data_IF_324617808908
#
_entry.id   IF_324617808908
#
_cell.length_a   1.000
_cell.length_b   1.000
_cell.length_c   1.000
_cell.angle_alpha   90.00
_cell.angle_beta   90.00
_cell.angle_gamma   90.00
#
_symmetry.space_group_name_H-M   'P 1'
#
loop_
_entity.id
_entity.type
_entity.pdbx_description
1 polymer ?
#
# COMPACT_ATOMS: atom_id res chain seq x y z
N UNK A 1 -12.01 27.46 -32.15
CA UNK A 1 -11.08 26.98 -32.57
C UNK A 1 -10.59 25.91 -31.39
N UNK A 2 -11.59 24.64 -31.98
CA UNK A 2 -10.82 23.38 -31.60
C UNK A 2 -9.17 23.27 -30.95
N UNK A 3 -9.23 22.83 -29.71
CA UNK A 3 -8.23 22.51 -29.53
C UNK A 3 -7.53 21.24 -29.15
N UNK A 4 -6.96 20.84 -30.51
CA UNK A 4 -6.61 19.17 -30.99
C UNK A 4 -5.53 19.49 -29.73
N UNK A 5 -6.53 18.11 -29.09
CA UNK A 5 -5.31 17.33 -28.02
C UNK A 5 -4.28 16.65 -28.77
N UNK A 6 -3.44 17.02 -28.72
CA UNK A 6 -1.80 16.92 -28.87
C UNK A 6 -1.80 15.52 -27.97
N UNK A 7 -2.41 14.57 -28.18
CA UNK A 7 -2.17 13.21 -27.71
C UNK A 7 -0.70 12.52 -28.09
N UNK A 8 0.16 13.17 -27.41
CA UNK A 8 1.49 13.20 -27.82
C UNK A 8 1.75 12.41 -26.34
N UNK A 9 1.62 11.32 -25.79
CA UNK A 9 2.05 10.94 -24.89
C UNK A 9 3.78 10.42 -24.77
N UNK A 10 3.84 11.82 -24.15
CA UNK A 10 5.57 12.27 -24.31
C UNK A 10 6.77 11.54 -24.69
N UNK A 11 7.51 11.38 -25.15
CA UNK A 11 8.88 10.28 -25.22
C UNK A 11 9.19 9.83 -24.04
N UNK A 12 9.06 10.10 -22.80
CA UNK A 12 9.31 9.71 -21.31
C UNK A 12 7.99 8.96 -21.26
N UNK A 13 7.07 8.60 -21.52
CA UNK A 13 5.73 7.37 -21.27
C UNK A 13 6.57 6.00 -21.52
N UNK A 14 7.20 5.78 -22.31
CA UNK A 14 7.69 4.69 -22.64
C UNK A 14 8.88 3.84 -21.24
N UNK A 15 9.76 5.27 -21.22
CA UNK A 15 10.63 5.10 -20.00
C UNK A 15 9.87 4.53 -18.63
N UNK A 16 9.23 5.68 -18.28
CA UNK A 16 8.16 5.17 -17.37
C UNK A 16 7.68 4.39 -16.83
N UNK A 17 6.59 3.32 -18.15
CA UNK A 17 6.27 1.85 -18.08
C UNK A 17 7.33 0.83 -18.42
N UNK A 18 8.04 1.41 -18.83
CA UNK A 18 9.57 -0.25 -18.62
C UNK A 18 10.18 0.06 -17.46
N UNK A 19 10.38 1.20 -16.65
CA UNK A 19 11.01 1.15 -14.96
C UNK A 19 9.99 0.56 -14.45
N UNK A 20 8.33 1.06 -14.51
CA UNK A 20 7.60 0.37 -13.73
C UNK A 20 7.13 -0.94 -14.24
N UNK A 21 7.66 -1.43 -14.90
CA UNK A 21 7.67 -2.84 -15.40
C UNK A 21 8.80 -4.10 -14.77
N UNK A 22 9.90 -3.15 -14.92
CA UNK A 22 11.43 -3.68 -14.79
C UNK A 22 10.86 -4.06 -13.02
N UNK A 23 10.97 -2.73 -12.41
CA UNK A 23 10.84 -3.07 -10.86
C UNK A 23 9.71 -4.13 -10.43
N UNK A 24 8.27 -4.32 -11.08
CA UNK A 24 7.51 -5.50 -10.85
C UNK A 24 8.30 -6.71 -11.05
N UNK A 25 9.03 -6.72 -12.65
CA UNK A 25 9.74 -8.02 -13.13
C UNK A 25 10.90 -8.67 -11.76
N UNK A 26 11.15 -7.85 -11.42
CA UNK A 26 12.91 -8.19 -10.37
C UNK A 26 11.95 -8.64 -9.03
N UNK A 27 11.19 -7.57 -8.58
CA UNK A 27 10.43 -8.41 -7.25
C UNK A 27 9.67 -9.46 -7.47
N UNK A 28 8.93 -9.79 -8.61
CA UNK A 28 8.31 -11.14 -9.00
C UNK A 28 9.43 -12.19 -8.93
N UNK A 29 10.44 -11.66 -10.01
CA UNK A 29 11.75 -12.94 -10.46
C UNK A 29 12.09 -13.26 -8.29
N UNK A 30 12.30 -11.97 -7.44
CA UNK A 30 13.08 -12.11 -5.97
C UNK A 30 12.01 -13.08 -5.30
N UNK A 31 11.01 -12.59 -5.62
CA UNK A 31 9.62 -14.05 -4.77
C UNK A 31 9.64 -14.91 -5.11
N UNK A 32 9.86 -15.43 -7.14
CA UNK A 32 10.04 -16.34 -6.82
C UNK A 32 11.13 -17.77 -6.73
N UNK A 33 12.02 -16.55 -6.54
CA UNK A 33 13.56 -17.18 -5.94
C UNK A 33 13.57 -17.28 -4.40
N UNK A 34 12.93 -16.61 -3.40
CA UNK A 34 12.74 -17.11 -2.00
C UNK A 34 11.84 -18.01 -2.05
N UNK A 35 10.78 -18.22 -2.34
CA UNK A 35 10.11 -19.72 -2.51
C UNK A 35 10.69 -20.72 -2.66
N UNK A 36 11.66 -20.85 -3.75
CA UNK A 36 12.68 -21.70 -3.94
C UNK A 36 13.38 -21.85 -2.53
N UNK A 37 13.75 -20.64 -2.04
CA UNK A 37 14.83 -21.31 -0.57
C UNK A 37 13.58 -21.41 0.46
N UNK A 38 12.47 -22.08 0.17
CA UNK A 38 11.61 -22.23 1.59
C UNK A 38 10.95 -21.07 2.62
N UNK A 39 11.01 -19.84 1.85
CA UNK A 39 10.33 -19.12 2.44
C UNK A 39 9.15 -18.58 1.61
N UNK A 40 8.07 -19.45 1.65
CA UNK A 40 6.80 -19.22 0.82
C UNK A 40 6.07 -18.21 0.89
N UNK A 41 6.21 -17.26 2.03
CA UNK A 41 5.20 -15.82 2.49
C UNK A 41 6.27 -14.88 2.54
N UNK A 42 7.07 -15.41 1.74
CA UNK A 42 7.74 -13.80 1.56
C UNK A 42 7.52 -12.93 0.27
N UNK A 43 6.68 -12.19 -0.06
CA UNK A 43 6.07 -12.32 -1.65
C UNK A 43 5.92 -10.42 -0.87
N UNK A 44 5.62 -10.24 0.05
CA UNK A 44 6.06 -8.84 0.07
C UNK A 44 7.02 -8.02 0.97
N UNK A 45 8.28 -9.12 1.42
CA UNK A 45 9.59 -9.33 2.01
C UNK A 45 10.24 -9.03 0.52
N UNK A 46 10.01 -9.55 -0.21
CA UNK A 46 10.62 -9.46 -1.85
C UNK A 46 10.12 -8.17 -2.48
N UNK A 47 9.19 -7.66 -2.54
CA UNK A 47 8.87 -6.52 -3.35
C UNK A 47 9.30 -5.54 -2.55
N UNK A 48 9.30 -5.02 -1.19
CA UNK A 48 9.93 -4.08 -0.12
C UNK A 48 11.16 -4.14 -0.72
N UNK A 49 11.97 -5.16 -0.53
CA UNK A 49 13.71 -4.95 -0.67
C UNK A 49 14.15 -4.65 -2.09
N UNK A 50 12.92 -5.54 -2.90
CA UNK A 50 13.27 -5.17 -4.85
C UNK A 50 12.92 -3.12 -4.83
N UNK A 51 11.74 -2.69 -3.93
CA UNK A 51 11.53 -1.00 -4.26
C UNK A 51 12.59 -0.61 -3.07
N UNK A 52 13.67 -0.77 -2.13
CA UNK A 52 14.36 -0.47 -1.61
C UNK A 52 15.81 -0.25 -2.33
N UNK A 53 16.15 -1.46 -2.97
CA UNK A 53 16.99 -1.29 -4.02
C UNK A 53 17.61 -1.05 -5.07
N UNK A 54 16.29 -0.62 -5.68
CA UNK A 54 15.94 -0.40 -6.81
C UNK A 54 15.56 1.14 -6.56
N UNK A 55 15.26 1.66 -5.55
CA UNK A 55 14.56 3.10 -5.04
C UNK A 55 16.16 3.87 -4.74
N UNK A 56 15.45 5.04 -4.16
CA UNK A 56 16.67 6.33 -3.61
C UNK A 56 17.18 5.87 -3.07
N UNK A 57 17.32 4.52 -2.14
CA UNK A 57 18.31 4.91 -0.82
C UNK A 57 19.63 3.93 -1.45
N UNK A 58 19.49 3.40 -2.71
CA UNK A 58 20.11 2.36 -3.07
C UNK A 58 20.77 2.79 -4.62
N UNK A 59 19.53 2.47 -5.82
CA UNK A 59 19.96 3.02 -6.82
C UNK A 59 20.54 4.07 -7.14
N UNK A 60 19.27 5.33 -6.49
CA UNK A 60 20.03 6.69 -6.71
C UNK A 60 21.72 7.25 -6.71
N UNK A 61 22.23 6.67 -5.65
CA UNK A 61 23.29 7.02 -5.66
C UNK A 61 24.54 6.33 -6.70
N UNK A 62 24.14 4.76 -6.71
CA UNK A 62 24.76 4.20 -7.62
C UNK A 62 24.60 4.01 -9.13
N UNK A 63 23.69 4.36 -9.62
CA UNK A 63 23.31 4.67 -10.88
C UNK A 63 22.14 6.18 -11.13
N UNK A 64 22.56 7.02 -10.63
CA UNK A 64 21.40 8.48 -11.06
C UNK A 64 21.15 8.24 -12.48
N UNK A 65 21.73 8.12 -13.41
CA UNK A 65 21.10 8.37 -14.54
C UNK A 65 19.80 7.38 -14.59
N UNK A 66 20.11 6.03 -14.40
CA UNK A 66 19.30 5.30 -15.00
C UNK A 66 18.14 5.47 -13.99
N UNK A 67 18.53 6.15 -12.29
CA UNK A 67 17.34 5.80 -11.71
C UNK A 67 16.42 7.43 -11.83
N UNK A 68 17.08 8.34 -12.44
CA UNK A 68 15.85 9.75 -12.95
C UNK A 68 15.27 9.42 -14.11
N UNK A 69 16.14 8.94 -15.61
CA UNK A 69 15.73 7.80 -16.67
C UNK A 69 14.22 7.36 -16.23
N UNK A 70 14.10 5.82 -15.04
CA UNK A 70 13.24 4.87 -15.61
C UNK A 70 12.20 5.11 -13.91
N UNK A 71 13.12 5.52 -13.21
CA UNK A 71 11.92 5.94 -11.55
C UNK A 71 11.65 6.71 -11.05
N UNK A 72 12.25 8.16 -11.23
CA UNK A 72 11.90 9.80 -11.28
C UNK A 72 11.58 10.80 -11.70
N UNK A 73 12.12 10.79 -12.89
CA UNK A 73 11.90 11.43 -14.62
C UNK A 73 12.59 12.87 -14.22
N UNK A 74 12.20 13.66 -14.71
CA UNK A 74 12.46 15.02 -14.83
C UNK A 74 13.69 15.16 -15.11
N UNK A 75 14.73 14.65 -16.10
CA UNK A 75 16.44 14.68 -16.10
C UNK A 75 16.72 16.50 -16.23
N UNK A 76 16.03 16.98 -17.75
CA UNK A 76 16.33 18.25 -18.11
C UNK A 76 15.89 18.85 -17.48
N UNK A 77 14.66 19.09 -16.89
CA UNK A 77 14.22 20.14 -15.84
C UNK A 77 15.35 20.05 -14.40
N UNK A 78 15.61 19.04 -13.96
CA UNK A 78 16.54 19.25 -13.11
C UNK A 78 18.26 19.64 -13.50
N UNK A 79 18.76 19.32 -14.81
CA UNK A 79 19.95 19.97 -15.14
C UNK A 79 19.46 21.58 -15.00
N UNK A 80 18.17 22.14 -15.53
CA UNK A 80 18.01 23.63 -15.55
C UNK A 80 17.88 23.67 -14.58
N UNK A 81 17.11 23.43 -13.25
CA UNK A 81 17.09 23.75 -11.94
C UNK A 81 18.46 23.85 -11.64
N UNK A 82 19.47 23.01 -11.61
CA UNK A 82 20.88 23.00 -11.46
C UNK A 82 21.59 24.00 -11.73
N UNK A 83 21.82 24.39 -12.72
CA UNK A 83 22.26 25.61 -13.57
C UNK A 83 21.55 26.82 -13.10
N UNK A 84 20.42 26.97 -12.58
CA UNK A 84 19.67 28.14 -12.03
C UNK A 84 20.45 28.10 -10.70
N UNK A 85 20.69 27.39 -9.72
CA UNK A 85 20.96 27.47 -8.41
C UNK A 85 22.67 27.53 -8.33
N UNK A 86 23.52 27.09 -9.61
CA UNK A 86 25.06 27.17 -9.58
C UNK A 86 24.78 28.87 -9.87
N UNK A 87 24.38 29.64 -10.60
CA UNK A 87 24.12 31.07 -10.99
C UNK A 87 23.49 31.89 -9.34
N UNK A 88 22.62 31.34 -8.80
CA UNK A 88 22.85 32.08 -8.07
C UNK A 88 23.67 31.96 -6.91
N UNK A 89 24.39 30.37 -6.75
CA UNK A 89 25.44 30.39 -5.81
C UNK A 89 26.99 31.01 -6.33
N UNK A 90 26.75 31.47 -7.81
CA UNK A 90 28.05 32.12 -8.22
C UNK A 90 27.46 33.78 -8.09
N UNK A 91 26.66 33.61 -8.55
CA UNK A 91 26.30 35.44 -7.93
C UNK A 91 26.76 35.88 -6.68
N UNK A 92 25.77 35.06 -5.37
CA UNK A 92 26.20 35.16 -4.27
C UNK A 92 28.05 35.44 -3.59
N UNK A 93 28.58 34.25 -4.17
CA UNK A 93 30.08 34.27 -4.47
C UNK A 93 30.98 35.77 -5.07
N UNK A 94 30.26 35.88 -6.05
CA UNK A 94 30.81 37.06 -6.87
C UNK A 94 30.62 38.42 -5.85
N UNK A 95 29.19 38.16 -5.06
CA UNK A 95 28.97 39.48 -3.97
C UNK A 95 29.55 39.85 -3.01
N UNK A 96 29.75 38.92 -2.77
CA UNK A 96 30.84 38.81 -1.18
C UNK A 96 32.11 38.73 -1.52
N UNK A 97 32.55 38.34 -2.46
CA UNK A 97 34.14 38.95 -3.00
C UNK A 97 34.03 39.98 -3.16
N UNK A 98 33.19 40.75 -3.50
CA UNK A 98 33.06 42.43 -3.83
C UNK A 98 32.41 43.58 -2.56
N UNK A 99 32.89 42.44 -1.53
CA UNK A 99 33.03 43.07 -0.07
C UNK A 99 31.01 43.62 0.04
N UNK A 100 29.84 43.18 -1.33
CA UNK A 100 28.56 43.83 -0.69
C UNK A 100 28.15 42.73 0.11
N UNK A 101 27.09 42.70 0.58
CA UNK A 101 26.11 41.76 1.20
C UNK A 101 25.32 41.60 0.11
N UNK A 102 24.62 40.32 0.05
CA UNK A 102 23.79 39.64 -1.10
C UNK A 102 22.19 40.18 -0.49
N UNK A 103 21.67 40.94 -0.96
CA UNK A 103 20.65 41.68 -0.36
C UNK A 103 19.34 41.33 -1.81
N UNK A 104 18.57 41.10 -1.16
CA UNK A 104 17.18 40.68 -1.60
C UNK A 104 16.66 41.50 -2.49
N UNK A 105 16.65 43.11 -2.65
CA UNK A 105 16.49 43.78 -3.13
C UNK A 105 17.40 44.51 -4.09
N UNK A 106 18.44 43.56 -4.84
CA UNK A 106 18.62 43.55 -6.11
C UNK A 106 17.52 42.94 -7.39
N UNK A 107 17.51 43.99 -8.36
CA UNK A 107 16.47 43.16 -9.34
C UNK A 107 16.45 41.59 -10.09
N UNK A 108 17.73 42.09 -10.32
CA UNK A 108 18.51 40.53 -10.76
C UNK A 108 18.75 39.75 -9.47
N UNK A 109 19.29 39.49 -8.57
CA UNK A 109 19.25 38.29 -7.85
C UNK A 109 17.65 38.04 -7.26
N UNK A 110 16.52 39.17 -7.47
CA UNK A 110 15.42 38.25 -7.24
C UNK A 110 15.13 37.57 -8.74
N UNK A 111 15.16 38.19 -10.20
CA UNK A 111 15.22 37.00 -11.26
C UNK A 111 15.62 36.31 -11.19
N UNK A 112 16.79 35.94 -10.71
CA UNK A 112 17.44 34.24 -10.62
C UNK A 112 16.78 33.77 -9.63
N UNK A 113 16.62 33.83 -8.35
CA UNK A 113 15.77 33.10 -7.29
C UNK A 113 14.33 33.05 -7.70
N UNK A 114 13.06 33.87 -8.73
CA UNK A 114 12.31 33.61 -9.07
C UNK A 114 12.55 32.10 -10.18
N UNK A 115 13.90 32.54 -11.17
CA UNK A 115 14.00 31.39 -12.10
C UNK A 115 13.97 29.87 -11.25
N UNK A 116 15.00 29.93 -10.17
CA UNK A 116 14.89 28.90 -9.33
C UNK A 116 13.84 28.35 -8.95
N UNK A 117 12.62 29.11 -8.79
CA UNK A 117 11.30 28.63 -8.06
C UNK A 117 10.69 28.56 -9.38
N UNK A 118 11.13 28.36 -10.33
CA UNK A 118 9.85 28.04 -11.33
C UNK A 118 10.78 26.67 -12.02
N UNK A 119 12.32 26.71 -12.18
CA UNK A 119 12.52 25.70 -12.39
C UNK A 119 12.21 24.26 -11.44
N UNK A 120 12.20 24.64 -9.97
CA UNK A 120 11.54 23.84 -8.67
C UNK A 120 10.39 23.16 -9.33
N UNK A 121 9.30 24.15 -9.25
CA UNK A 121 7.82 23.49 -9.80
C UNK A 121 7.79 22.93 -11.12
N UNK A 122 8.70 23.17 -12.25
CA UNK A 122 8.96 22.09 -13.22
C UNK A 122 9.02 21.09 -13.31
N UNK A 123 10.34 20.73 -12.32
CA UNK A 123 10.44 19.56 -11.37
C UNK A 123 9.52 18.51 -11.05
N UNK A 124 8.51 19.37 -10.30
CA UNK A 124 7.44 18.68 -9.25
C UNK A 124 6.73 18.14 -10.42
N UNK A 125 6.30 19.21 -11.76
CA UNK A 125 5.23 18.85 -12.47
C UNK A 125 5.77 17.82 -13.38
N UNK A 126 7.52 17.97 -13.74
CA UNK A 126 7.36 16.60 -14.41
C UNK A 126 7.78 15.53 -14.00
N UNK A 127 8.08 15.31 -12.61
CA UNK A 127 7.99 14.35 -11.57
C UNK A 127 6.39 13.75 -11.36
N UNK A 128 5.71 14.52 -11.28
CA UNK A 128 3.92 14.11 -11.50
C UNK A 128 3.28 13.66 -12.88
N UNK A 129 4.07 13.95 -13.75
CA UNK A 129 3.65 13.18 -15.09
C UNK A 129 4.19 11.69 -15.65
N UNK A 130 5.43 12.09 -15.15
CA UNK A 130 6.48 10.79 -15.12
C UNK A 130 5.88 9.58 -14.53
N UNK A 131 5.17 10.17 -12.75
CA UNK A 131 4.46 9.24 -12.27
C UNK A 131 3.28 8.70 -12.84
N UNK A 132 2.46 9.19 -13.71
CA UNK A 132 1.33 8.87 -14.22
C UNK A 132 0.86 7.78 -14.43
N UNK A 133 2.03 7.05 -15.35
CA UNK A 133 1.48 5.72 -15.93
C UNK A 133 1.99 4.64 -14.86
N UNK A 134 3.03 5.26 -13.96
CA UNK A 134 3.17 4.29 -12.59
C UNK A 134 1.98 3.93 -11.64
N UNK A 135 1.13 5.53 -11.82
CA UNK A 135 0.12 5.16 -10.93
C UNK A 135 -1.24 4.23 -11.32
N UNK A 136 -1.20 4.42 -12.89
CA UNK A 136 -2.27 3.70 -13.49
C UNK A 136 -2.49 2.06 -13.04
N UNK A 137 -0.66 1.84 -13.20
CA UNK A 137 -0.13 0.47 -12.85
C UNK A 137 -0.61 -0.40 -11.46
N UNK A 138 0.03 0.99 -10.64
CA UNK A 138 -0.59 0.70 -9.17
C UNK A 138 -2.00 0.43 -8.98
N UNK A 139 -2.91 1.16 -9.98
CA UNK A 139 -4.50 1.42 -9.48
C UNK A 139 -4.77 -0.02 -9.82
N UNK A 140 -4.60 -0.56 -10.88
CA UNK A 140 -5.34 -1.77 -11.51
C UNK A 140 -4.27 -3.09 -10.72
N UNK A 141 -2.70 -3.02 -10.66
CA UNK A 141 -2.45 -4.30 -9.31
C UNK A 141 -3.33 -3.90 -7.84
N UNK A 142 -3.68 -2.88 -7.28
CA UNK A 142 -4.17 -2.62 -6.39
C UNK A 142 -5.93 -3.02 -6.20
N UNK A 143 -6.59 -2.76 -7.70
CA UNK A 143 -7.57 -3.50 -7.70
C UNK A 143 -7.89 -5.01 -7.73
N UNK A 144 -6.73 -5.40 -8.39
CA UNK A 144 -6.18 -7.25 -8.55
C UNK A 144 -6.85 -7.95 -7.12
N UNK A 145 -5.51 -6.96 -6.23
CA UNK A 145 -5.45 -7.16 -4.88
C UNK A 145 -6.66 -7.29 -4.23
N UNK A 146 -7.44 -6.32 -4.61
CA UNK A 146 -8.96 -5.93 -3.08
C UNK A 146 -9.54 -7.11 -4.08
N UNK A 147 -9.93 -7.07 -5.21
CA UNK A 147 -10.46 -8.49 -6.48
C UNK A 147 -10.05 -9.80 -5.16
N UNK A 148 -8.88 -10.62 -5.57
CA UNK A 148 -8.28 -11.60 -5.18
C UNK A 148 -8.76 -11.81 -3.57
N UNK A 149 -8.54 -10.49 -2.45
CA UNK A 149 -8.91 -10.54 -1.18
C UNK A 149 -10.77 -10.63 -0.91
N UNK A 150 -11.35 -10.19 -2.24
CA UNK A 150 -12.96 -10.81 -1.78
C UNK A 150 -13.42 -12.01 -2.65
N UNK A 151 -12.17 -12.74 -3.48
CA UNK A 151 -12.94 -13.94 -3.89
C UNK A 151 -13.14 -14.75 -2.77
N UNK A 152 -14.22 -16.21 -3.69
CA UNK A 152 -13.59 -17.54 -2.70
C UNK A 152 -13.19 -18.62 -3.57
N UNK A 153 -12.53 -19.26 -3.06
CA UNK A 153 -12.00 -20.28 -3.96
C UNK A 153 -13.20 -21.84 -3.11
N UNK A 154 -13.87 -21.11 -2.31
CA UNK A 154 -14.84 -22.12 -1.77
C UNK A 154 -16.50 -22.31 -2.71
N UNK A 155 -17.42 -23.08 -2.47
CA UNK A 155 -18.44 -23.30 -3.11
C UNK A 155 -19.54 -21.81 -2.60
N UNK A 156 -19.97 -20.90 -3.36
CA UNK A 156 -21.23 -20.28 -3.09
C UNK A 156 -21.93 -20.40 -2.03
N UNK A 157 -21.45 -19.81 -1.09
CA UNK A 157 -22.35 -19.56 0.07
C UNK A 157 -23.37 -18.26 0.57
N UNK A 158 -24.70 -18.49 1.01
CA UNK A 158 -25.40 -17.23 1.52
C UNK A 158 -25.04 -16.14 1.84
N UNK A 159 -24.66 -15.13 1.28
CA UNK A 159 -24.48 -13.99 1.95
C UNK A 159 -24.76 -13.26 3.34
N UNK A 160 -25.65 -14.09 3.83
CA UNK A 160 -26.63 -13.39 4.94
C UNK A 160 -26.32 -14.26 6.07
N UNK A 161 -25.08 -14.11 6.74
CA UNK A 161 -24.97 -14.55 8.26
C UNK A 161 -24.74 -13.91 9.10
N UNK A 162 -25.82 -13.50 10.42
CA UNK A 162 -25.95 -12.82 11.34
C UNK A 162 -24.58 -12.81 12.34
N UNK A 163 -24.08 -14.19 12.22
CA UNK A 163 -22.49 -14.22 13.27
C UNK A 163 -21.47 -13.99 12.05
N UNK A 164 -21.47 -14.15 11.38
CA UNK A 164 -20.49 -13.41 10.00
C UNK A 164 -20.22 -11.96 10.14
N UNK A 165 -21.27 -11.45 10.44
CA UNK A 165 -21.67 -9.96 10.44
C UNK A 165 -21.01 -9.47 11.78
N UNK A 166 -21.23 -9.52 12.32
CA UNK A 166 -20.64 -9.76 14.15
C UNK A 166 -19.19 -9.49 14.01
N UNK A 167 -18.32 -10.76 13.73
CA UNK A 167 -17.75 -11.29 13.26
C UNK A 167 -16.27 -10.40 12.21
N UNK A 168 -17.28 -9.62 11.80
CA UNK A 168 -16.54 -8.77 10.54
C UNK A 168 -16.11 -7.58 11.05
N UNK A 169 -17.53 -6.92 11.74
CA UNK A 169 -17.43 -5.73 12.57
C UNK A 169 -16.22 -5.50 13.81
N UNK A 170 -16.03 -6.28 14.56
CA UNK A 170 -14.79 -6.59 15.34
C UNK A 170 -13.41 -6.65 14.69
N UNK A 171 -13.46 -7.57 13.58
CA UNK A 171 -12.35 -7.41 12.73
C UNK A 171 -11.68 -6.60 12.66
N UNK A 172 -12.88 -5.41 11.59
CA UNK A 172 -12.40 -4.37 11.27
C UNK A 172 -12.37 -3.17 12.30
N UNK A 173 -13.08 -3.01 13.14
CA UNK A 173 -13.12 -1.53 14.27
C UNK A 173 -12.13 -1.90 15.07
N UNK A 174 -11.56 -2.84 15.97
CA UNK A 174 -10.14 -2.74 16.49
C UNK A 174 -8.96 -2.44 16.00
N UNK A 175 -8.61 -2.98 14.80
CA UNK A 175 -7.43 -2.43 14.03
C UNK A 175 -7.46 -1.08 13.62
N UNK A 176 -8.95 -0.42 13.22
CA UNK A 176 -8.99 0.53 12.60
C UNK A 176 -8.80 1.56 13.99
N UNK A 177 -9.56 1.46 15.22
CA UNK A 177 -9.43 2.14 16.51
C UNK A 177 -8.21 2.00 16.84
N UNK A 178 -7.22 0.77 17.13
CA UNK A 178 -6.02 1.11 17.20
C UNK A 178 -4.77 1.89 16.46
N UNK A 179 -5.12 1.73 15.05
CA UNK A 179 -4.41 2.60 13.93
C UNK A 179 -4.66 4.25 14.37
N UNK A 180 -6.23 4.36 14.68
CA UNK A 180 -6.09 6.13 14.71
C UNK A 180 -6.17 6.54 15.97
N UNK A 181 -5.92 5.85 16.90
CA UNK A 181 -5.37 5.83 18.59
C UNK A 181 -3.70 6.34 18.46
N UNK A 182 -3.23 5.66 17.11
CA UNK A 182 -1.29 5.44 17.03
C UNK A 182 -1.35 6.74 16.51
N UNK A 183 -2.19 7.01 15.06
CA UNK A 183 -2.55 8.62 14.18
C UNK A 183 -2.62 9.36 15.82
N UNK A 184 -3.40 9.54 16.33
CA UNK A 184 -3.77 10.90 17.25
C UNK A 184 -2.87 11.21 18.29
N UNK A 185 -1.76 10.13 18.43
CA UNK A 185 -0.62 10.22 18.90
C UNK A 185 0.79 11.12 17.98
N UNK A 186 0.20 11.31 17.01
CA UNK A 186 1.30 12.30 15.88
C UNK A 186 0.04 13.78 15.64
N UNK A 187 0.31 14.63 16.71
CA UNK A 187 -0.18 15.97 16.46
C UNK A 187 -1.01 16.39 15.03
N UNK A 188 0.17 16.46 13.91
CA UNK A 188 -0.51 16.65 13.03
C UNK A 188 -1.52 15.84 12.11
N UNK A 189 -1.70 14.59 12.30
CA UNK A 189 -2.83 13.77 11.83
C UNK A 189 -3.85 13.55 12.95
N UNK A 190 -4.13 14.27 13.77
CA UNK A 190 -5.27 13.89 14.91
C UNK A 190 -6.69 14.33 14.24
N UNK A 191 -7.31 13.90 14.15
CA UNK A 191 -8.75 13.50 13.29
C UNK A 191 -8.98 14.20 11.99
N UNK A 192 -7.94 14.18 11.02
CA UNK A 192 -7.53 13.89 9.95
C UNK A 192 -8.36 13.15 9.03
N UNK A 193 -8.80 13.43 8.06
CA UNK A 193 -9.35 12.63 7.19
C UNK A 193 -8.81 11.50 6.63
N UNK A 194 -7.24 11.87 6.41
CA UNK A 194 -6.49 11.22 6.10
C UNK A 194 -6.04 10.29 7.09
N UNK A 195 -6.17 10.32 8.17
CA UNK A 195 -5.91 9.28 9.44
C UNK A 195 -7.25 7.89 9.56
N UNK A 196 -8.23 8.86 8.97
CA UNK A 196 -9.52 7.90 8.52
C UNK A 196 -9.29 6.88 7.27
N UNK A 197 -8.82 7.10 6.44
CA UNK A 197 -8.42 6.38 5.09
C UNK A 197 -7.50 5.73 5.36
N UNK A 198 -6.40 6.12 6.10
CA UNK A 198 -4.96 5.33 6.67
C UNK A 198 -5.57 4.10 7.36
N UNK A 199 -6.51 4.34 8.42
CA UNK A 199 -6.97 3.23 9.31
C UNK A 199 -7.87 2.52 8.40
N UNK A 200 -8.75 3.01 7.75
CA UNK A 200 -9.82 1.82 6.56
C UNK A 200 -8.51 0.94 6.25
N UNK A 201 -7.17 1.10 5.75
CA UNK A 201 -6.57 0.32 4.92
C UNK A 201 -6.06 -0.93 6.03
N UNK A 202 -6.10 -0.67 7.30
CA UNK A 202 -5.67 -1.82 8.42
C UNK A 202 -6.94 -2.09 8.97
N UNK A 203 -8.33 -1.44 9.05
CA UNK A 203 -9.30 -2.34 9.00
C UNK A 203 -9.63 -3.36 8.23
N UNK A 204 -9.10 -3.60 6.78
CA UNK A 204 -9.51 -4.72 6.07
C UNK A 204 -8.92 -6.44 6.60
N UNK A 205 -9.76 -6.94 6.07
CA UNK A 205 -9.55 -8.63 6.49
C UNK A 205 -9.57 -9.23 5.10
N UNK A 206 -8.53 -10.38 5.54
CA UNK A 206 -9.03 -11.54 4.70
C UNK A 206 -8.16 -12.97 5.24
N UNK A 207 -9.41 -14.43 4.97
CA UNK A 207 -8.93 -15.65 5.17
C UNK A 207 -7.74 -16.30 4.74
N UNK A 208 -6.72 -16.75 5.53
CA UNK A 208 -5.51 -17.21 4.97
C UNK A 208 -5.46 -18.31 3.91
N UNK A 209 -4.70 -18.26 3.09
CA UNK A 209 -4.60 -18.79 2.14
C UNK A 209 -3.96 -20.70 1.63
N UNK A 210 -4.71 -21.43 0.99
CA UNK A 210 -3.96 -23.04 0.65
C UNK A 210 -4.20 -23.54 2.05
N UNK A 211 -2.27 -23.95 1.91
CA UNK A 211 -1.85 -25.13 3.04
C UNK A 211 -2.35 -24.32 4.20
N UNK A 212 -2.28 -23.45 4.59
CA UNK A 212 -2.39 -22.35 5.91
C UNK A 212 -4.14 -22.69 6.27
N UNK A 213 -4.79 -22.77 5.54
CA UNK A 213 -5.76 -22.69 5.71
C UNK A 213 -6.38 -24.43 5.94
N UNK A 214 -5.73 -25.30 5.68
CA UNK A 214 -5.73 -26.56 5.91
C UNK A 214 -5.22 -26.76 7.54
N UNK A 215 -4.10 -26.29 8.26
CA UNK A 215 -3.86 -26.33 9.08
C UNK A 215 -4.23 -25.35 10.54
N UNK A 216 -5.29 -25.07 10.27
CA UNK A 216 -6.19 -24.16 11.39
C UNK A 216 -7.92 -24.20 11.28
N UNK A 217 -7.85 -25.07 10.12
CA UNK A 217 -9.48 -25.42 9.68
C UNK A 217 -9.73 -27.17 9.49
N UNK A 218 -10.99 -27.62 10.14
CA UNK A 218 -11.75 -28.37 9.36
C UNK A 218 -12.45 -27.87 7.87
N UNK A 219 -12.61 -28.80 7.17
CA UNK A 219 -13.10 -28.33 5.71
C UNK A 219 -14.64 -27.31 5.94
N UNK A 220 -15.23 -27.97 6.64
CA UNK A 220 -16.61 -27.42 6.95
C UNK A 220 -16.52 -25.93 7.77
N UNK A 221 -15.77 -25.23 8.59
CA UNK A 221 -15.76 -24.00 9.31
C UNK A 221 -15.20 -22.62 8.06
N UNK A 222 -15.10 -22.92 6.97
CA UNK A 222 -14.09 -21.97 6.13
C UNK A 222 -15.50 -20.74 5.55
N UNK A 223 -16.39 -21.09 5.77
CA UNK A 223 -17.17 -20.36 5.14
C UNK A 223 -17.32 -19.00 5.89
N UNK A 224 -17.80 -19.35 7.19
CA UNK A 224 -18.22 -18.15 7.91
C UNK A 224 -16.89 -17.24 8.23
N UNK A 225 -15.97 -17.45 8.48
CA UNK A 225 -14.67 -16.16 8.26
C UNK A 225 -13.93 -15.97 7.01
N UNK A 226 -14.58 -16.32 6.11
CA UNK A 226 -14.10 -15.89 4.67
C UNK A 226 -15.33 -14.68 4.74
N UNK A 227 -17.03 -15.00 4.69
CA UNK A 227 -17.91 -13.87 5.08
C UNK A 227 -17.32 -12.90 5.64
N UNK A 228 -17.23 -13.05 7.30
CA UNK A 228 -17.02 -12.15 8.20
C UNK A 228 -15.82 -11.16 7.72
N UNK A 229 -14.18 -11.83 7.01
CA UNK A 229 -13.14 -10.73 6.23
C UNK A 229 -14.04 -10.23 4.89
N UNK A 230 -14.61 -10.50 4.36
CA UNK A 230 -15.17 -9.75 3.32
C UNK A 230 -16.07 -8.75 3.80
N UNK A 231 -17.39 -9.07 4.68
CA UNK A 231 -17.61 -7.95 5.58
C UNK A 231 -16.78 -6.38 6.51
N UNK A 232 -15.89 -7.27 6.62
CA UNK A 232 -15.10 -6.33 7.76
C UNK A 232 -14.39 -5.71 6.13
N UNK A 233 -13.80 -6.09 4.97
CA UNK A 233 -12.95 -4.81 4.17
C UNK A 233 -14.39 -4.54 3.40
N UNK A 234 -15.49 -4.82 3.20
CA UNK A 234 -16.87 -3.67 3.27
C UNK A 234 -17.27 -2.68 3.91
N UNK A 235 -16.37 -3.20 5.31
CA UNK A 235 -17.17 -1.99 6.30
C UNK A 235 -15.89 -1.00 5.87
N UNK A 236 -14.11 -1.20 6.12
CA UNK A 236 -13.58 -0.47 5.89
C UNK A 236 -13.21 0.11 4.74
N UNK A 237 -13.77 0.22 3.38
CA UNK A 237 -14.44 0.82 2.50
C UNK A 237 -15.25 1.91 2.40
N UNK A 238 -15.95 2.01 3.44
CA UNK A 238 -16.42 3.33 3.89
C UNK A 238 -15.81 4.15 4.16
N UNK A 239 -15.20 4.53 5.16
CA UNK A 239 -14.00 5.36 5.65
C UNK A 239 -12.99 5.48 4.53
N UNK A 240 -12.50 4.50 3.48
CA UNK A 240 -11.75 4.70 2.68
C UNK A 240 -12.44 5.73 2.06
N UNK A 241 -13.45 5.58 1.08
CA UNK A 241 -13.91 6.73 0.41
C UNK A 241 -14.28 7.93 0.90
N UNK A 242 -14.88 7.80 2.23
CA UNK A 242 -15.06 9.14 2.77
C UNK A 242 -13.96 9.91 3.24
N UNK A 243 -12.69 9.34 3.38
CA UNK A 243 -11.72 9.65 3.87
C UNK A 243 -10.93 10.09 2.36
N UNK A 244 -10.88 9.61 1.25
CA UNK A 244 -10.20 10.08 -0.19
C UNK A 244 -10.91 11.21 -1.03
N UNK A 245 -12.27 11.43 -0.24
CA UNK A 245 -13.30 12.65 -1.42
C UNK A 245 -12.97 13.58 -0.26
N UNK A 246 -12.76 13.87 1.22
CA UNK A 246 -12.56 14.96 2.01
C UNK A 246 -10.94 15.48 2.05
N UNK A 247 -10.05 14.30 1.53
CA UNK A 247 -8.58 15.20 1.47
C UNK A 247 -8.00 15.44 0.28
N UNK A 248 -8.86 14.89 -1.05
CA UNK A 248 -9.22 15.15 -1.89
C UNK A 248 -9.40 16.65 -2.52
N UNK A 249 -10.59 17.02 -1.61
CA UNK A 249 -11.67 18.05 -2.11
C UNK A 249 -12.63 17.50 -3.63
N UNK A 250 -12.87 16.47 -3.53
CA UNK A 250 -13.33 15.01 -4.45
C UNK A 250 -12.49 15.88 -6.27
N UNK A 251 -11.54 15.92 -5.91
CA UNK A 251 -10.52 15.26 -7.26
C UNK A 251 -11.00 14.19 -8.01
N UNK A 252 -11.12 14.60 -9.46
CA UNK A 252 -11.43 13.77 -10.42
C UNK A 252 -10.46 12.27 -10.20
N UNK A 253 -9.01 11.90 -9.69
CA UNK A 253 -8.84 11.34 -9.59
C UNK A 253 -9.03 10.04 -8.22
N UNK A 254 -9.21 10.75 -7.36
CA UNK A 254 -9.84 10.10 -5.79
C UNK A 254 -11.03 9.81 -6.30
N UNK A 255 -12.30 10.41 -6.99
CA UNK A 255 -13.34 9.74 -7.31
C UNK A 255 -13.01 8.55 -8.41
N UNK A 256 -11.93 8.15 -9.30
CA UNK A 256 -11.84 7.10 -10.18
C UNK A 256 -10.80 6.09 -9.09
N UNK A 257 -10.24 6.68 -8.45
CA UNK A 257 -10.02 4.94 -7.07
C UNK A 257 -10.97 4.93 -6.24
N UNK A 258 -11.72 5.87 -6.06
CA UNK A 258 -13.02 5.29 -4.92
C UNK A 258 -13.66 4.28 -6.13
N UNK A 259 -14.51 4.39 -6.87
CA UNK A 259 -14.89 3.86 -8.14
C UNK A 259 -14.40 2.43 -8.35
N UNK A 260 -12.95 2.54 -8.75
CA UNK A 260 -12.32 1.19 -8.88
C UNK A 260 -12.34 0.59 -7.65
N UNK A 261 -11.79 0.98 -6.17
CA UNK A 261 -12.16 0.50 -5.25
C UNK A 261 -13.68 -0.62 -4.72
N UNK A 262 -14.70 0.41 -5.30
CA UNK A 262 -16.23 -0.28 -5.01
C UNK A 262 -15.59 -1.67 -6.32
N UNK A 263 -15.93 -1.31 -7.32
CA UNK A 263 -15.91 -1.70 -8.37
C UNK A 263 -15.13 -3.18 -8.11
N UNK A 264 -13.72 -3.21 -7.72
CA UNK A 264 -13.13 -4.24 -7.26
C UNK A 264 -13.65 -5.09 -5.97
N UNK A 265 -14.26 -4.44 -5.32
CA UNK A 265 -14.99 -5.08 -4.21
C UNK A 265 -16.11 -6.19 -4.46
N UNK A 266 -17.04 -5.09 -5.32
CA UNK A 266 -18.62 -5.91 -5.31
C UNK A 266 -17.92 -6.86 -6.69
N UNK A 267 -17.30 -6.74 -7.45
CA UNK A 267 -16.53 -7.57 -8.56
C UNK A 267 -16.22 -8.99 -7.92
N UNK A 268 -15.65 -8.74 -6.59
CA UNK A 268 -14.77 -9.78 -6.29
C UNK A 268 -15.07 -10.48 -5.65
N UNK A 269 -16.50 -9.88 -4.89
CA UNK A 269 -17.64 -11.09 -4.21
C UNK A 269 -18.28 -12.10 -5.52
N UNK A 270 -18.48 -12.15 -6.77
CA UNK A 270 -19.09 -12.66 -7.14
C UNK A 270 -17.95 -13.72 -8.36
N UNK A 271 -16.64 -13.77 -7.94
CA UNK A 271 -15.19 -14.39 -8.24
C UNK A 271 -15.46 -15.58 -6.86
N UNK A 272 -15.88 -16.72 -7.72
CA UNK A 272 -15.64 -18.34 -7.09
C UNK A 272 -15.10 -19.38 -7.72
N UNK A 273 -14.66 -20.31 -7.00
CA UNK A 273 -14.51 -21.88 -7.35
C UNK A 273 -12.73 -21.55 -8.24
N UNK A 274 -12.77 -22.17 -8.94
CA UNK A 274 -11.15 -22.22 -9.97
C UNK A 274 -10.80 -20.75 -10.56
N UNK A 275 -11.32 -19.68 -10.67
CA UNK A 275 -11.32 -18.33 -10.77
C UNK A 275 -10.31 -17.49 -9.61
N UNK A 276 -11.35 -17.72 -8.48
CA UNK A 276 -10.95 -17.54 -6.98
C UNK A 276 -9.77 -18.18 -7.06
N UNK A 277 -9.27 -19.30 -7.05
CA UNK A 277 -7.69 -19.89 -6.69
C UNK A 277 -6.90 -19.81 -7.76
N UNK A 278 -7.57 -19.17 -9.05
CA UNK A 278 -6.16 -18.84 -9.66
C UNK A 278 -6.25 -17.16 -9.51
N UNK A 279 -6.93 -16.38 -8.89
CA UNK A 279 -6.72 -15.43 -8.72
C UNK A 279 -5.50 -14.92 -7.40
N UNK A 280 -6.45 -16.12 -6.38
CA UNK A 280 -5.56 -16.11 -5.43
C UNK A 280 -3.63 -16.60 -5.15
N UNK A 281 -3.70 -17.10 -6.16
CA UNK A 281 -2.23 -17.69 -6.81
C UNK A 281 -1.33 -16.36 -7.36
N UNK A 282 -2.12 -15.57 -8.48
CA UNK A 282 -1.84 -14.67 -9.03
C UNK A 282 -1.56 -13.72 -8.35
N UNK A 283 -2.57 -13.42 -6.64
CA UNK A 283 -2.22 -12.21 -5.53
C UNK A 283 -0.28 -12.59 -5.27
N UNK A 284 -0.07 -13.78 -4.54
CA UNK A 284 0.78 -14.06 -3.88
C UNK A 284 1.88 -13.96 -5.16
N UNK A 285 1.82 -14.76 -6.37
CA UNK A 285 2.72 -14.81 -6.97
C UNK A 285 3.20 -13.45 -7.94
N UNK A 286 2.56 -12.49 -8.25
CA UNK A 286 2.74 -11.83 -9.38
C UNK A 286 2.08 -10.73 -8.92
N UNK A 287 1.04 -10.29 -8.25
CA UNK A 287 0.46 -8.93 -7.41
C UNK A 287 1.11 -8.02 -6.07
N UNK A 288 1.21 -9.22 -5.04
CA UNK A 288 1.60 -8.78 -4.08
C UNK A 288 3.10 -8.39 -4.08
N UNK A 289 4.17 -9.02 -4.73
CA UNK A 289 5.33 -8.62 -4.70
C UNK A 289 6.01 -7.10 -5.97
N UNK A 290 5.15 -7.48 -6.95
CA UNK A 290 4.67 -5.95 -7.71
C UNK A 290 4.24 -4.82 -7.09
N UNK A 291 3.31 -4.80 -6.19
CA UNK A 291 2.47 -3.88 -5.88
C UNK A 291 3.62 -3.37 -5.02
N UNK A 292 3.62 -3.96 -3.70
CA UNK A 292 4.79 -3.49 -2.90
C UNK A 292 6.19 -2.89 -3.49
N UNK A 293 6.33 -3.41 -4.35
CA UNK A 293 7.94 -2.64 -5.19
C UNK A 293 7.62 -1.02 -5.28
N UNK A 294 6.59 -1.26 -6.07
CA UNK A 294 5.96 -0.06 -6.65
C UNK A 294 5.70 1.23 -5.92
N UNK A 295 5.21 0.40 -4.95
CA UNK A 295 4.43 1.26 -3.78
C UNK A 295 5.79 2.18 -2.83
N UNK A 296 7.09 1.38 -2.87
CA UNK A 296 8.34 2.24 -2.34
C UNK A 296 9.34 2.37 -3.08
N UNK A 297 9.50 1.95 -4.30
CA UNK A 297 10.37 2.70 -5.08
C UNK A 297 10.93 3.88 -5.37
N UNK A 298 9.96 4.88 -5.18
CA UNK A 298 9.84 6.43 -5.20
C UNK A 298 10.42 6.65 -3.69
N UNK A 299 10.24 6.06 -2.48
CA UNK A 299 10.24 6.38 -1.13
C UNK A 299 11.29 6.31 -0.68
N UNK A 300 11.56 7.73 -0.10
CA UNK A 300 13.22 7.28 0.76
C UNK A 300 13.09 7.18 2.02
N UNK A 301 13.11 5.99 2.59
CA UNK A 301 12.92 5.40 3.99
C UNK A 301 14.13 6.44 4.78
N UNK A 302 14.95 6.73 4.81
CA UNK A 302 15.65 7.40 5.31
C UNK A 302 15.66 8.87 6.01
N UNK A 303 14.81 9.55 5.14
CA UNK A 303 14.24 10.98 5.19
C UNK A 303 12.76 11.02 5.62
N UNK A 304 11.91 10.09 5.45
CA UNK A 304 10.42 10.53 5.21
C UNK A 304 9.52 9.43 6.07
N UNK A 305 10.68 8.10 7.15
CA UNK A 305 9.99 6.95 7.61
C UNK A 305 9.85 7.97 9.22
N UNK A 306 8.73 7.86 9.89
CA UNK A 306 8.30 8.56 11.32
C UNK A 306 8.14 6.79 12.16
N UNK A 307 9.21 6.36 12.08
CA UNK A 307 10.06 5.04 12.42
C UNK A 307 8.89 4.33 13.71
N UNK A 308 9.32 5.46 14.93
CA UNK A 308 7.95 5.34 16.15
C UNK A 308 6.67 4.84 15.76
N UNK A 309 6.04 5.76 14.81
CA UNK A 309 4.45 5.67 14.73
C UNK A 309 4.40 4.66 13.54
N UNK A 310 5.21 4.56 12.60
CA UNK A 310 5.40 3.17 12.26
C UNK A 310 5.67 1.86 12.44
N UNK A 311 5.95 1.34 13.47
CA UNK A 311 6.01 0.26 14.74
C UNK A 311 5.29 0.77 15.30
N UNK A 312 3.95 1.28 15.47
CA UNK A 312 3.18 1.52 16.81
C UNK A 312 1.78 0.87 15.67
N UNK A 313 1.87 1.81 14.60
CA UNK A 313 0.47 1.12 13.75
C UNK A 313 0.72 0.00 13.19
N UNK A 314 2.00 -0.62 13.16
CA UNK A 314 2.20 -2.05 12.45
C UNK A 314 2.00 -2.84 13.59
N UNK A 315 2.39 -2.46 14.57
CA UNK A 315 1.67 -3.32 15.65
C UNK A 315 0.26 -3.33 15.81
N UNK A 316 -0.37 -2.33 16.27
CA UNK A 316 -2.09 -2.07 16.55
C UNK A 316 -2.51 -2.52 15.16
N UNK A 317 -1.86 -2.75 13.91
CA UNK A 317 -2.99 -3.34 13.14
C UNK A 317 -2.68 -4.55 12.91
N UNK A 318 -1.26 -5.29 13.28
CA UNK A 318 -1.31 -6.61 13.37
C UNK A 318 -2.33 -7.35 14.52
N UNK A 319 -1.63 -6.70 15.52
CA UNK A 319 -2.42 -7.48 16.90
C UNK A 319 -3.85 -6.94 17.39
N UNK A 320 -4.28 -5.57 17.21
CA UNK A 320 -5.71 -5.08 16.62
C UNK A 320 -6.68 -6.36 15.95
N UNK A 321 -5.64 -6.54 14.81
CA UNK A 321 -6.94 -7.92 14.17
C UNK A 321 -6.81 -9.09 14.73
N UNK A 322 -6.15 -9.58 15.21
CA UNK A 322 -5.73 -10.52 16.15
C UNK A 322 -7.19 -10.55 17.29
N UNK A 323 -6.57 -9.31 17.64
CA UNK A 323 -8.02 -9.41 18.84
C UNK A 323 -9.12 -8.74 18.17
N UNK A 324 -9.48 -8.34 17.56
CA UNK A 324 -10.82 -8.16 16.67
C UNK A 324 -11.68 -9.49 16.47
N UNK A 325 -10.37 -10.30 16.07
CA UNK A 325 -10.65 -11.41 15.38
C UNK A 325 -11.62 -12.34 16.53
N UNK A 326 -10.63 -12.61 18.06
CA UNK A 326 -11.26 -12.98 18.97
C UNK A 326 -12.00 -12.57 19.59
N UNK A 327 -12.52 -11.34 20.29
CA UNK A 327 -13.29 -10.33 20.14
C UNK A 327 -14.74 -10.62 19.53
N UNK A 328 -14.66 -10.85 18.29
CA UNK A 328 -15.35 -11.58 17.00
C UNK A 328 -16.58 -12.93 17.50
N UNK A 329 -15.03 -13.88 17.85
CA UNK A 329 -15.22 -15.17 17.73
C UNK A 329 -16.20 -15.18 19.05
N UNK A 330 -15.77 -15.24 20.67
CA UNK A 330 -16.45 -14.83 21.10
C UNK A 330 -17.59 -14.24 21.49
N UNK A 331 -17.69 -13.16 21.33
CA UNK A 331 -19.39 -12.69 20.97
C UNK A 331 -20.58 -13.09 20.71
N UNK A 332 -20.20 -13.54 19.34
CA UNK A 332 -21.17 -13.94 18.66
C UNK A 332 -21.50 -15.62 18.92
N UNK A 333 -20.76 -16.45 19.58
CA UNK A 333 -20.87 -17.54 20.41
C UNK A 333 -21.09 -18.81 19.15
N UNK A 334 -20.70 -18.24 18.13
CA UNK A 334 -19.99 -19.56 17.07
C UNK A 334 -18.61 -19.52 17.37
N UNK A 335 -18.42 -20.75 18.13
CA UNK A 335 -17.42 -22.17 17.96
C UNK A 335 -16.83 -22.40 16.88
N UNK A 336 -16.80 -21.88 15.80
CA UNK A 336 -17.03 -22.69 14.35
C UNK A 336 -16.04 -23.87 14.46
N UNK A 337 -16.62 -24.70 14.94
CA UNK A 337 -15.31 -25.86 15.70
C UNK A 337 -13.57 -25.67 15.84
N UNK A 338 -13.93 -24.89 17.17
CA UNK A 338 -12.41 -24.72 17.44
C UNK A 338 -12.71 -23.44 18.93
N UNK A 339 -11.70 -23.28 19.22
CA UNK A 339 -10.86 -22.57 20.28
C UNK A 339 -10.78 -21.21 19.82
N UNK A 340 -11.56 -19.52 20.47
CA UNK A 340 -11.40 -18.44 19.96
C UNK A 340 -10.01 -17.75 19.48
N UNK A 341 -8.64 -18.42 20.01
CA UNK A 341 -7.40 -18.12 19.74
C UNK A 341 -7.33 -18.84 18.84
N UNK A 342 -7.52 -19.77 17.88
CA UNK A 342 -7.65 -20.55 16.70
C UNK A 342 -8.27 -19.40 15.65
N UNK A 343 -8.73 -19.21 15.59
CA UNK A 343 -10.40 -18.29 14.89
C UNK A 343 -9.29 -16.97 14.61
N UNK A 344 -8.89 -16.49 15.62
CA UNK A 344 -8.20 -15.26 15.54
C UNK A 344 -6.79 -15.13 14.75
N UNK A 345 -6.10 -16.51 14.63
CA UNK A 345 -4.82 -16.49 14.47
C UNK A 345 -4.89 -16.59 12.40
N UNK A 346 -5.99 -17.11 12.31
CA UNK A 346 -6.57 -17.85 11.08
C UNK A 346 -7.26 -16.50 10.03
N UNK A 347 -7.75 -15.10 10.97
CA UNK A 347 -8.08 -14.36 10.66
C UNK A 347 -6.86 -13.12 10.05
N UNK A 348 -5.82 -13.54 9.92
CA UNK A 348 -4.75 -12.53 9.54
C UNK A 348 -4.10 -12.56 8.53
N UNK A 349 -4.68 -13.48 7.27
CA UNK A 349 -4.56 -13.05 6.06
C UNK A 349 -4.61 -11.79 5.06
N UNK A 350 -5.09 -10.47 5.92
CA UNK A 350 -5.24 -8.93 5.80
C UNK A 350 -4.32 -8.27 4.60
N UNK A 351 -2.69 -8.96 4.53
CA UNK A 351 -1.86 -8.28 4.04
C UNK A 351 -2.46 -7.92 2.34
N UNK A 352 -2.94 -8.59 1.56
CA UNK A 352 -3.73 -8.70 0.35
C UNK A 352 -4.41 -7.55 0.36
N UNK A 353 -5.60 -7.14 1.47
CA UNK A 353 -6.78 -6.30 1.11
C UNK A 353 -6.01 -4.99 1.45
N UNK A 354 -4.75 -5.10 2.81
CA UNK A 354 -4.28 -4.01 3.21
C UNK A 354 -3.65 -3.53 1.85
N UNK A 355 -2.44 -4.31 1.60
CA UNK A 355 -1.92 -3.45 -0.03
C UNK A 355 -2.61 -3.33 -1.37
N UNK A 356 -3.93 -3.67 -0.89
CA UNK A 356 -4.83 -3.24 -1.94
C UNK A 356 -5.54 -1.73 -1.68
N UNK A 357 -5.56 -1.54 -0.75
CA UNK A 357 -6.09 -0.15 -0.45
C UNK A 357 -5.52 1.04 0.02
N UNK A 358 -3.88 0.32 0.32
CA UNK A 358 -2.67 1.42 0.31
C UNK A 358 -2.34 1.64 -1.27
N UNK A 359 -2.75 0.41 -2.15
CA UNK A 359 -2.27 0.82 -3.30
C UNK A 359 -3.30 2.08 -4.13
N UNK A 360 -4.33 1.84 -3.63
CA UNK A 360 -5.47 2.83 -4.11
C UNK A 360 -5.05 4.33 -3.31
N UNK A 361 -4.90 4.31 -2.45
CA UNK A 361 -4.67 5.61 -1.86
C UNK A 361 -3.38 6.09 -2.13
N UNK A 362 -2.18 5.26 -2.51
CA UNK A 362 -1.01 5.65 -3.58
C UNK A 362 -0.88 6.79 -4.83
N UNK A 363 -2.35 5.83 -5.71
CA UNK A 363 -2.28 6.25 -6.84
C UNK A 363 -2.94 7.45 -6.96
N UNK A 364 -3.70 7.76 -6.30
CA UNK A 364 -4.01 9.59 -6.06
C UNK A 364 -3.58 10.63 -5.52
N UNK A 365 -1.85 10.51 -5.21
CA UNK A 365 -1.05 11.56 -4.66
C UNK A 365 -1.36 12.10 -3.45
N UNK A 366 -2.33 11.59 -2.95
CA UNK A 366 -2.73 12.69 -1.38
C UNK A 366 -2.41 11.99 -0.61
N UNK A 367 -1.33 10.46 -0.20
CA UNK A 367 -1.13 10.10 0.85
C UNK A 367 0.39 10.68 0.64
N UNK A 368 0.46 10.41 2.01
CA UNK A 368 2.14 11.19 2.38
C UNK A 368 2.58 9.86 2.06
N UNK A 369 4.25 9.91 1.68
CA UNK A 369 5.31 8.67 1.47
C UNK A 369 5.15 8.12 3.29
N UNK A 370 5.37 8.53 3.84
CA UNK A 370 5.70 8.34 4.98
C UNK A 370 4.15 7.13 6.02
N UNK A 371 3.02 7.47 5.21
CA UNK A 371 1.62 6.72 5.54
C UNK A 371 1.12 5.45 4.38
N UNK A 372 2.22 5.58 3.36
CA UNK A 372 2.64 4.51 2.57
C UNK A 372 3.53 3.29 3.14
N UNK A 373 4.62 3.75 3.47
CA UNK A 373 5.53 3.29 4.33
C UNK A 373 5.36 2.72 5.45
N UNK A 374 4.37 2.76 6.42
CA UNK A 374 3.56 2.49 7.16
C UNK A 374 2.74 1.30 6.82
N UNK A 375 1.85 1.91 5.88
CA UNK A 375 0.94 0.75 5.46
C UNK A 375 1.60 -0.77 5.10
N UNK A 376 2.61 -0.58 4.14
CA UNK A 376 3.73 -1.36 3.59
C UNK A 376 4.01 -1.88 4.52
N UNK A 377 4.90 -1.70 5.65
CA UNK A 377 5.96 -2.24 6.59
C UNK A 377 4.52 -3.08 7.65
N UNK A 378 3.43 -2.71 7.77
CA UNK A 378 2.73 -3.58 8.67
C UNK A 378 2.23 -4.32 7.71
N UNK A 379 2.35 -4.97 6.27
CA UNK A 379 1.97 -5.68 5.47
C UNK A 379 2.64 -6.59 5.15
N UNK A 380 4.27 -6.19 5.26
CA UNK A 380 5.49 -6.46 5.87
C UNK A 380 5.24 -8.09 6.90
N UNK A 381 5.35 -7.17 7.70
CA UNK A 381 4.99 -7.66 9.20
C UNK A 381 4.62 -8.44 9.20
N UNK A 382 2.83 -8.94 8.82
CA UNK A 382 2.13 -9.33 8.54
C UNK A 382 2.61 -10.86 7.65
N UNK A 383 2.98 -10.69 6.68
CA UNK A 383 3.47 -11.56 5.29
C UNK A 383 4.97 -12.18 6.56
N UNK A 384 5.72 -11.65 7.21
CA UNK A 384 6.43 -12.33 8.42
C UNK A 384 6.32 -12.78 8.97
N UNK A 385 4.87 -12.21 10.29
CA UNK A 385 4.73 -13.02 11.60
C UNK A 385 3.49 -14.32 11.28
N UNK A 386 3.28 -14.15 9.71
CA UNK A 386 2.16 -14.96 9.41
C UNK A 386 2.70 -16.39 9.52
N UNK A 387 3.93 -16.70 9.11
CA UNK A 387 4.12 -18.13 9.29
C UNK A 387 4.60 -18.93 10.51
N UNK A 388 4.90 -17.80 11.22
CA UNK A 388 5.59 -18.41 12.96
C UNK A 388 3.95 -18.58 13.50
N UNK A 389 2.78 -17.55 13.33
CA UNK A 389 1.57 -18.01 13.92
C UNK A 389 0.74 -18.92 13.40
N UNK A 390 0.75 -19.72 12.02
CA UNK A 390 0.32 -20.43 11.83
C UNK A 390 1.20 -21.74 12.22
N UNK A 391 2.51 -21.57 12.74
CA UNK A 391 2.91 -22.96 13.16
C UNK A 391 2.31 -22.77 14.67
N UNK A 392 2.33 -21.63 15.05
CA UNK A 392 1.73 -21.40 16.53
C UNK A 392 0.23 -22.74 16.53
N UNK A 393 -0.63 -22.13 15.63
CA UNK A 393 -1.96 -22.77 15.38
C UNK A 393 -1.71 -23.51 15.25
N UNK A 394 -1.24 -24.20 14.74
CA UNK A 394 -1.02 -26.02 14.14
C UNK A 394 -0.62 -26.46 15.60
N UNK A 395 0.06 -26.26 16.51
CA UNK A 395 -0.03 -26.50 17.48
C UNK A 395 -0.48 -26.57 18.43
N UNK A 396 -1.86 -25.73 18.80
CA UNK A 396 -3.21 -25.43 19.01
C UNK A 396 -3.95 -26.63 18.95
N UNK A 397 -3.98 -27.38 17.44
CA UNK A 397 -4.71 -27.84 17.00
C UNK A 397 -4.38 -29.46 17.16
N UNK A 398 -3.32 -29.86 17.73
CA UNK A 398 -2.75 -30.90 18.29
C UNK A 398 -3.13 -31.25 19.41
N UNK A 399 -3.21 -30.13 20.54
CA UNK A 399 -3.32 -29.85 21.78
C UNK A 399 -4.92 -30.19 22.02
N UNK A 400 -5.76 -29.61 21.01
CA UNK A 400 -7.12 -29.42 21.17
C UNK A 400 -7.15 -31.01 20.88
N UNK A 401 -6.70 -31.81 19.86
CA UNK A 401 -7.09 -32.89 19.22
C UNK A 401 -6.62 -34.31 20.47
N UNK A 402 -5.53 -33.94 21.23
CA UNK A 402 -5.03 -34.55 22.41
C UNK A 402 -5.78 -34.79 23.86
N UNK A 403 -7.36 -34.01 24.07
CA UNK A 403 -8.10 -33.27 25.07
C UNK A 403 -9.05 -33.74 24.85
#
# INVERSE_FOLDING_TARGET
MAVLADDSLGPHTNDALLGAAGVAVVAIALAWLLRRTGLRHAAVAAGVVTGIMLGPAVLAPSAPAAFVRWIDGGADERVALRDAERLVEARRAAMLHAGRPPTASDPAAAEELATVVRCSSAVEQAQTDFAAPRRWIVLALAALAILGAMSDPGPRQPIWQPTAFTKGAWLAVVPMSATLICLALVESERGTPMAFALAACTGCAAVAAGTDRALVYREETTGPLAHAARFATMLSLVPLIIGLWLVSSGTIDAQRASFVAVAACVVGLLIHGAAARTLERACQVIILPALSALLIVSIDLRTQAHWITTGLVALGASDGRWLGAWIGARSSGALDGGSPSRTALAAQGATVAQLGFAGILASTMVLPSWGIVMLVLGALYLDVTGTLRFAAAGSLRAADDDA
#
